data_IF_207361675082
#
_entry.id   IF_207361675082
#
_cell.length_a   1.000
_cell.length_b   1.000
_cell.length_c   1.000
_cell.angle_alpha   90.00
_cell.angle_beta   90.00
_cell.angle_gamma   90.00
#
_symmetry.space_group_name_H-M   'P 1'
#
loop_
_entity.id
_entity.type
_entity.pdbx_description
1 polymer ?
#
# COMPACT_ATOMS: atom_id res chain seq x y z
N UNK A 1 10.29 -15.14 5.98
CA UNK A 1 9.81 -14.59 4.30
C UNK A 1 8.36 -14.36 4.77
N UNK A 2 7.66 -13.24 4.21
CA UNK A 2 6.38 -13.19 3.56
C UNK A 2 6.13 -13.92 2.99
N UNK A 3 4.39 -14.36 2.04
CA UNK A 3 4.19 -14.76 1.28
C UNK A 3 4.11 -14.00 -0.42
N UNK A 4 5.06 -13.21 -0.15
CA UNK A 4 5.48 -12.29 -1.50
C UNK A 4 5.96 -11.13 -0.88
N UNK A 5 6.48 -10.23 -2.37
CA UNK A 5 7.30 -9.12 -2.28
C UNK A 5 6.77 -7.97 -1.59
N UNK A 6 4.79 -7.96 -1.63
CA UNK A 6 4.21 -6.92 -1.38
C UNK A 6 3.17 -7.43 -0.19
N UNK A 7 3.89 -8.35 0.86
CA UNK A 7 2.33 -9.22 1.45
C UNK A 7 2.92 -7.82 2.78
N UNK A 8 1.63 -6.98 2.43
CA UNK A 8 1.45 -6.15 3.21
C UNK A 8 0.24 -6.05 5.19
N UNK A 9 0.01 -7.35 5.03
CA UNK A 9 -0.73 -7.84 5.85
C UNK A 9 -0.86 -7.35 7.01
N UNK A 10 -1.53 -6.83 8.07
CA UNK A 10 -1.50 -5.81 9.44
C UNK A 10 -0.58 -7.27 9.99
N UNK A 11 -0.78 -8.48 10.15
CA UNK A 11 0.13 -9.73 11.19
C UNK A 11 1.57 -9.56 10.30
N UNK A 12 1.72 -9.17 9.19
CA UNK A 12 3.62 -9.16 8.63
C UNK A 12 3.92 -7.77 9.20
N UNK A 13 3.20 -7.06 9.32
CA UNK A 13 3.76 -5.35 9.49
C UNK A 13 3.39 -5.52 10.93
N UNK A 14 3.12 -6.26 11.59
CA UNK A 14 3.20 -6.39 13.52
C UNK A 14 4.73 -7.01 14.04
N UNK A 15 4.43 -8.08 12.92
CA UNK A 15 5.63 -9.33 13.29
C UNK A 15 7.31 -8.27 12.84
N UNK A 16 7.22 -7.33 11.63
CA UNK A 16 8.18 -6.92 11.63
C UNK A 16 8.51 -5.58 12.34
N UNK A 17 7.68 -4.91 12.84
CA UNK A 17 7.35 -3.71 14.01
C UNK A 17 7.71 -4.47 15.02
N UNK A 18 7.58 -5.59 15.48
CA UNK A 18 8.30 -6.33 16.76
C UNK A 18 10.15 -6.05 16.70
N UNK A 19 10.28 -6.76 15.53
CA UNK A 19 11.39 -7.21 15.30
C UNK A 19 12.73 -5.86 15.07
N UNK A 20 12.07 -4.74 14.67
CA UNK A 20 12.41 -3.51 14.70
C UNK A 20 12.82 -2.68 15.80
N UNK A 21 11.76 -2.96 16.40
CA UNK A 21 11.74 -2.13 18.14
C UNK A 21 12.87 -2.82 18.70
N UNK A 22 12.95 -3.99 18.94
CA UNK A 22 13.44 -5.00 19.58
C UNK A 22 14.96 -4.93 19.09
N UNK A 23 15.64 -4.84 17.64
CA UNK A 23 16.96 -4.52 17.31
C UNK A 23 17.02 -2.90 17.78
N UNK A 24 16.40 -2.15 17.34
CA UNK A 24 16.90 -0.73 17.94
C UNK A 24 16.95 -0.25 19.25
N UNK A 25 16.14 -1.08 20.54
CA UNK A 25 15.97 -0.82 21.66
C UNK A 25 17.16 -1.71 22.30
N UNK A 26 18.07 -3.27 21.40
CA UNK A 26 19.05 -3.52 22.13
C UNK A 26 20.30 -3.54 21.51
N UNK A 27 19.67 -2.63 20.47
CA UNK A 27 21.61 -2.44 19.75
C UNK A 27 22.13 -0.95 19.81
N UNK A 28 20.95 -0.24 19.32
CA UNK A 28 21.55 1.66 19.63
C UNK A 28 21.96 1.59 20.43
N UNK A 29 22.89 2.68 21.32
CA UNK A 29 23.05 3.64 22.14
C UNK A 29 23.21 4.59 21.73
N UNK A 30 22.83 5.50 22.86
CA UNK A 30 22.84 6.96 23.19
C UNK A 30 24.31 7.71 22.79
N UNK A 31 25.33 6.62 22.66
CA UNK A 31 26.45 7.06 22.43
C UNK A 31 26.96 6.97 20.88
N UNK A 32 27.51 8.55 20.42
CA UNK A 32 28.35 8.77 19.06
C UNK A 32 29.36 9.00 18.98
N UNK A 33 30.14 7.70 18.50
CA UNK A 33 31.38 7.77 18.05
C UNK A 33 32.05 9.50 17.59
N UNK A 34 33.43 9.41 17.24
CA UNK A 34 33.96 10.77 16.88
C UNK A 34 33.91 10.92 15.29
N UNK A 35 33.44 9.83 14.44
CA UNK A 35 33.36 9.49 12.71
C UNK A 35 31.35 10.25 13.22
N UNK A 36 30.60 10.33 13.88
CA UNK A 36 29.49 10.45 14.10
C UNK A 36 28.62 9.20 13.79
N UNK A 37 28.93 8.08 14.22
CA UNK A 37 28.16 6.76 13.77
C UNK A 37 27.64 6.87 15.09
N UNK A 38 26.58 5.73 15.62
CA UNK A 38 26.26 5.61 16.87
C UNK A 38 26.45 4.74 16.88
N UNK A 39 26.78 4.21 18.44
CA UNK A 39 27.92 2.86 18.95
C UNK A 39 27.06 1.34 18.78
N UNK A 40 27.01 0.57 18.49
CA UNK A 40 26.02 -0.39 18.80
C UNK A 40 26.30 -1.23 20.22
N UNK A 41 25.48 -1.97 20.53
CA UNK A 41 25.65 -2.92 22.02
C UNK A 41 26.12 -4.15 21.34
N UNK A 42 27.51 -4.60 21.74
CA UNK A 42 27.68 -5.92 21.53
C UNK A 42 26.31 -7.17 21.29
N UNK A 43 26.42 -7.87 20.35
CA UNK A 43 25.86 -9.55 20.86
C UNK A 43 26.51 -10.22 20.78
N UNK A 44 26.08 -11.27 21.76
CA UNK A 44 26.89 -12.18 22.62
C UNK A 44 25.71 -13.31 22.11
N UNK A 45 26.17 -13.88 21.33
CA UNK A 45 25.45 -15.50 20.66
C UNK A 45 24.81 -16.26 21.77
N UNK A 46 25.84 -16.69 22.91
CA UNK A 46 25.26 -17.55 24.12
C UNK A 46 24.13 -17.03 24.67
N UNK A 47 23.57 -15.63 25.12
CA UNK A 47 22.88 -14.63 25.76
C UNK A 47 21.87 -14.22 25.33
N UNK A 48 21.39 -15.29 23.93
CA UNK A 48 20.15 -15.06 23.36
C UNK A 48 19.31 -16.40 23.37
N UNK A 49 18.19 -16.36 22.80
CA UNK A 49 17.28 -17.28 21.96
C UNK A 49 17.38 -17.72 20.71
N UNK A 50 16.93 -19.35 20.80
CA UNK A 50 16.87 -19.71 19.54
C UNK A 50 15.21 -20.10 19.19
N UNK A 51 15.25 -20.61 17.91
CA UNK A 51 13.95 -20.85 17.10
C UNK A 51 14.31 -21.43 15.64
N UNK A 52 13.83 -22.78 15.98
CA UNK A 52 13.96 -23.70 14.51
C UNK A 52 14.10 -22.90 13.41
N UNK A 53 14.91 -23.32 12.30
CA UNK A 53 14.49 -22.48 10.88
C UNK A 53 13.50 -23.29 10.75
N UNK A 54 12.57 -22.64 9.47
CA UNK A 54 11.30 -23.26 8.68
C UNK A 54 11.95 -24.31 7.95
N UNK A 55 11.10 -25.81 7.99
CA UNK A 55 11.08 -26.48 7.75
C UNK A 55 9.81 -26.88 7.60
N UNK A 56 8.90 -27.31 6.34
CA UNK A 56 7.50 -26.89 6.41
C UNK A 56 7.21 -28.66 6.50
N UNK A 57 8.15 -29.52 5.74
CA UNK A 57 7.31 -30.97 6.08
C UNK A 57 8.13 -32.02 7.39
N UNK A 58 9.13 -30.93 8.30
CA UNK A 58 8.75 -31.25 9.51
C UNK A 58 8.00 -31.94 10.65
N UNK A 59 7.75 -32.85 10.81
CA UNK A 59 6.58 -33.28 12.06
C UNK A 59 7.21 -32.71 13.49
N UNK A 60 8.59 -33.18 14.06
CA UNK A 60 8.65 -32.87 15.03
C UNK A 60 9.96 -31.49 14.84
N UNK A 61 9.38 -30.29 15.88
CA UNK A 61 10.29 -29.45 16.56
C UNK A 61 10.57 -29.12 17.56
N UNK A 62 11.99 -28.46 17.64
CA UNK A 62 12.40 -28.00 18.88
C UNK A 62 11.50 -26.71 19.44
N UNK A 63 11.43 -26.26 20.59
CA UNK A 63 10.76 -25.29 20.94
C UNK A 63 11.60 -24.10 20.79
N UNK A 64 11.15 -22.95 20.85
CA UNK A 64 11.96 -21.79 21.16
C UNK A 64 12.56 -21.50 22.75
N UNK A 65 13.57 -21.60 22.92
CA UNK A 65 14.71 -22.17 24.16
C UNK A 65 15.65 -20.43 24.14
N UNK A 66 15.91 -20.69 25.36
CA UNK A 66 17.37 -19.89 25.44
C UNK A 66 18.67 -20.62 25.06
N UNK A 67 19.69 -20.00 24.75
CA UNK A 67 20.90 -20.87 23.60
C UNK A 67 21.10 -21.85 24.35
N UNK A 68 21.42 -21.90 25.53
CA UNK A 68 22.13 -23.05 26.91
C UNK A 68 20.82 -24.28 26.55
N UNK A 69 19.77 -23.71 26.59
CA UNK A 69 18.49 -24.98 27.17
C UNK A 69 17.86 -25.44 25.47
N UNK A 70 18.61 -24.60 24.45
CA UNK A 70 17.56 -25.26 23.31
C UNK A 70 18.01 -26.65 22.72
N UNK A 71 16.79 -27.64 22.54
CA UNK A 71 17.18 -28.69 21.73
C UNK A 71 17.13 -29.27 20.49
N UNK A 72 17.31 -28.12 19.58
CA UNK A 72 17.45 -28.38 18.73
C UNK A 72 18.94 -28.31 18.46
N UNK A 73 19.31 -28.34 16.93
CA UNK A 73 20.68 -28.10 16.36
C UNK A 73 21.16 -26.64 15.92
N UNK A 74 21.48 -25.88 16.76
CA UNK A 74 21.85 -24.88 17.29
C UNK A 74 22.42 -24.23 15.73
N UNK A 75 22.87 -25.10 14.59
CA UNK A 75 23.36 -24.46 13.60
C UNK A 75 22.45 -24.35 12.88
N UNK A 76 21.76 -25.13 13.12
CA UNK A 76 20.41 -24.87 12.10
C UNK A 76 18.50 -24.18 12.18
N UNK A 77 19.25 -22.98 13.58
CA UNK A 77 18.67 -22.57 14.30
C UNK A 77 18.22 -20.83 13.73
N UNK A 78 17.64 -20.52 14.81
CA UNK A 78 17.37 -18.62 14.19
C UNK A 78 17.86 -18.00 15.59
N UNK A 79 18.66 -17.32 15.00
CA UNK A 79 19.06 -16.40 16.66
C UNK A 79 18.23 -15.11 16.77
N UNK A 80 17.79 -14.96 18.29
CA UNK A 80 16.77 -14.11 18.26
C UNK A 80 17.58 -13.08 19.96
N UNK A 81 17.09 -11.98 20.27
CA UNK A 81 17.29 -11.15 20.96
C UNK A 81 16.44 -11.57 22.66
N UNK A 82 15.48 -11.78 22.88
CA UNK A 82 15.12 -12.43 23.48
C UNK A 82 13.94 -13.66 23.32
N UNK A 83 13.18 -13.83 23.98
CA UNK A 83 12.26 -14.95 24.30
C UNK A 83 11.08 -14.71 22.93
N UNK A 84 10.40 -12.83 23.39
CA UNK A 84 8.96 -12.74 22.22
C UNK A 84 9.77 -12.46 21.24
N UNK A 85 10.62 -12.55 20.54
CA UNK A 85 10.96 -12.48 19.02
C UNK A 85 11.07 -14.23 18.59
N UNK A 86 11.51 -14.89 19.59
CA UNK A 86 11.72 -16.22 19.25
C UNK A 86 10.42 -16.39 19.29
N UNK A 87 9.38 -16.57 19.83
CA UNK A 87 8.11 -17.29 20.08
C UNK A 87 6.92 -16.59 19.03
N UNK A 88 7.51 -15.63 18.82
CA UNK A 88 6.79 -14.87 17.73
C UNK A 88 6.62 -14.96 16.21
N UNK A 89 8.15 -15.45 16.29
CA UNK A 89 8.61 -16.44 15.08
C UNK A 89 7.64 -17.78 15.00
N UNK A 90 7.52 -18.70 15.98
CA UNK A 90 7.45 -20.21 16.19
C UNK A 90 5.90 -19.76 15.42
N UNK A 91 5.17 -19.13 16.46
CA UNK A 91 3.77 -18.45 16.37
C UNK A 91 3.24 -18.56 14.70
N UNK A 92 4.22 -17.62 13.94
CA UNK A 92 3.79 -17.72 12.96
C UNK A 92 4.43 -18.97 11.71
N UNK A 93 5.37 -19.80 12.25
CA UNK A 93 5.59 -20.27 11.95
C UNK A 93 4.30 -21.99 11.59
N UNK A 94 4.01 -21.54 12.94
CA UNK A 94 2.68 -22.81 12.86
C UNK A 94 1.26 -22.79 12.28
N UNK A 95 0.94 -21.46 12.14
CA UNK A 95 -0.01 -20.79 11.48
C UNK A 95 -0.24 -21.32 9.97
N UNK A 96 0.72 -22.12 9.12
CA UNK A 96 0.87 -22.58 8.20
C UNK A 96 1.12 -24.12 7.76
N UNK A 97 1.67 -24.65 9.00
CA UNK A 97 2.17 -25.98 9.09
C UNK A 97 1.43 -26.95 9.16
N UNK A 98 1.50 -28.30 7.89
CA UNK A 98 0.17 -29.14 7.81
C UNK A 98 -0.84 -29.01 6.99
N UNK A 99 -1.14 -27.56 6.42
CA UNK A 99 -1.82 -26.81 5.55
C UNK A 99 -1.50 -26.97 4.15
N UNK A 100 -2.28 -27.29 3.21
CA UNK A 100 -2.63 -27.25 2.00
C UNK A 100 -2.20 -26.12 1.32
N UNK A 101 -1.58 -25.83 -0.35
CA UNK A 101 -1.47 -24.90 -0.87
C UNK A 101 -3.09 -24.38 -1.26
N UNK A 102 -2.74 -22.87 -1.29
CA UNK A 102 -3.90 -22.31 -2.20
C UNK A 102 -3.45 -21.74 -3.18
N UNK A 103 -4.51 -20.92 -4.00
CA UNK A 103 -3.64 -20.07 -5.28
C UNK A 103 -5.08 -18.92 -5.89
N UNK A 104 -4.53 -17.94 -5.52
CA UNK A 104 -4.41 -16.93 -6.52
C UNK A 104 -4.48 -16.47 -7.80
N UNK A 105 -5.42 -16.12 -8.67
CA UNK A 105 -5.97 -15.32 -9.92
C UNK A 105 -6.32 -14.22 -10.06
N UNK A 106 -6.42 -13.58 -10.83
CA UNK A 106 -7.53 -12.27 -11.11
C UNK A 106 -8.24 -12.99 -12.59
N UNK A 107 -9.54 -12.24 -12.63
CA UNK A 107 -10.44 -12.40 -13.48
C UNK A 107 -10.79 -10.91 -13.91
N UNK A 108 -10.85 -10.36 -15.57
CA UNK A 108 -11.06 -9.44 -16.01
C UNK A 108 -12.31 -9.39 -17.30
N UNK A 109 -13.17 -9.17 -17.24
CA UNK A 109 -14.13 -8.95 -18.23
C UNK A 109 -14.57 -10.43 -18.67
N UNK A 110 -14.90 -11.22 -17.16
CA UNK A 110 -15.55 -12.64 -17.43
C UNK A 110 -14.12 -13.71 -17.99
N UNK A 111 -12.60 -13.55 -17.93
CA UNK A 111 -11.49 -14.22 -18.20
C UNK A 111 -10.85 -14.19 -17.27
N UNK A 112 -10.16 -15.46 -16.98
CA UNK A 112 -8.86 -15.31 -16.55
C UNK A 112 -7.42 -15.24 -16.58
N UNK A 113 -7.11 -14.15 -16.48
CA UNK A 113 -5.85 -13.78 -16.75
C UNK A 113 -4.79 -14.66 -16.57
N UNK A 114 -3.81 -14.69 -17.74
CA UNK A 114 -2.74 -15.85 -17.46
C UNK A 114 -1.73 -15.20 -16.42
N UNK A 115 -1.14 -16.64 -16.02
CA UNK A 115 0.13 -15.88 -14.95
C UNK A 115 1.48 -16.38 -15.78
N UNK A 116 2.21 -15.67 -16.31
CA UNK A 116 3.71 -15.44 -16.44
C UNK A 116 4.61 -16.01 -15.67
N UNK A 117 5.56 -16.61 -15.81
CA UNK A 117 6.49 -17.05 -14.74
C UNK A 117 7.88 -16.50 -15.01
N UNK A 118 7.83 -15.38 -16.59
CA UNK A 118 8.95 -14.72 -16.97
C UNK A 118 8.80 -13.01 -16.33
N UNK A 119 7.61 -13.06 -16.10
CA UNK A 119 7.46 -11.81 -15.58
C UNK A 119 7.79 -11.37 -13.93
N UNK A 120 8.35 -10.16 -13.43
CA UNK A 120 8.41 -10.23 -12.51
C UNK A 120 6.81 -9.93 -11.77
N UNK A 121 6.29 -9.18 -12.06
CA UNK A 121 4.54 -8.82 -11.61
C UNK A 121 4.04 -10.21 -12.40
N UNK A 122 3.52 -11.33 -12.33
CA UNK A 122 3.30 -12.24 -12.98
C UNK A 122 2.00 -12.18 -13.48
N UNK A 123 1.20 -11.14 -13.18
CA UNK A 123 0.03 -11.07 -13.72
C UNK A 123 -0.17 -9.68 -14.20
N UNK A 124 -0.72 -9.30 -15.25
CA UNK A 124 -0.30 -7.97 -15.67
C UNK A 124 -1.85 -7.73 -16.66
N UNK A 125 -2.79 -7.40 -16.06
CA UNK A 125 -4.18 -7.14 -16.87
C UNK A 125 -3.66 -5.97 -17.45
N UNK A 126 -4.89 -5.51 -18.55
CA UNK A 126 -4.88 -4.02 -19.70
C UNK A 126 -5.70 -3.41 -18.74
N UNK A 127 -5.24 -1.87 -18.59
CA UNK A 127 -6.53 -1.21 -18.64
C UNK A 127 -7.28 -0.79 -19.12
N UNK A 128 -8.95 -1.26 -18.79
CA UNK A 128 -9.77 -1.30 -19.54
C UNK A 128 -10.58 -0.61 -18.58
N UNK A 129 -10.99 0.76 -19.04
CA UNK A 129 -11.96 1.67 -18.03
C UNK A 129 -13.36 1.61 -18.30
N UNK A 130 -14.49 1.75 -17.94
CA UNK A 130 -15.66 1.67 -18.37
C UNK A 130 -15.54 3.52 -18.95
N UNK A 131 -16.76 3.75 -19.41
CA UNK A 131 -17.34 5.26 -19.97
C UNK A 131 -16.69 6.30 -19.41
N UNK A 132 -16.58 6.00 -17.88
CA UNK A 132 -16.09 7.73 -17.39
C UNK A 132 -14.36 7.43 -17.96
N UNK A 133 -13.74 6.53 -18.37
CA UNK A 133 -12.61 6.40 -18.65
C UNK A 133 -11.15 6.21 -17.42
N UNK A 134 -11.82 6.17 -15.82
CA UNK A 134 -10.95 6.26 -15.14
C UNK A 134 -11.21 4.87 -14.09
N UNK A 135 -12.95 4.47 -13.98
CA UNK A 135 -13.15 3.47 -13.72
C UNK A 135 -12.98 2.14 -14.19
N UNK A 136 -12.25 0.89 -13.33
CA UNK A 136 -12.11 -0.44 -13.99
C UNK A 136 -12.38 -1.44 -12.89
N UNK A 137 -13.03 -2.73 -13.39
CA UNK A 137 -13.14 -4.11 -12.75
C UNK A 137 -11.81 -5.01 -12.91
N UNK A 138 -11.91 -5.41 -11.88
CA UNK A 138 -10.67 -6.17 -11.35
C UNK A 138 -11.59 -7.67 -10.22
N UNK A 139 -11.54 -8.68 -10.20
CA UNK A 139 -12.16 -9.81 -9.46
C UNK A 139 -10.81 -10.87 -9.27
N UNK A 140 -10.66 -11.11 -7.57
CA UNK A 140 -9.63 -11.55 -7.37
C UNK A 140 -10.96 -13.21 -7.40
N UNK A 141 -9.37 -14.42 -7.32
CA UNK A 141 -10.27 -15.51 -7.83
C UNK A 141 -9.56 -16.88 -7.49
N UNK A 142 -10.05 -18.14 -6.69
CA UNK A 142 -9.01 -18.80 -6.36
C UNK A 142 -8.38 -20.00 -8.08
N UNK A 143 -7.58 -20.49 -8.21
CA UNK A 143 -7.13 -20.92 -9.21
C UNK A 143 -6.33 -22.39 -9.03
N UNK A 144 -6.35 -23.34 -9.54
CA UNK A 144 -5.54 -24.51 -9.31
C UNK A 144 -3.81 -24.25 -9.40
N UNK A 145 -3.48 -25.02 -8.96
CA UNK A 145 -1.73 -25.00 -8.69
C UNK A 145 -0.60 -24.01 -10.14
N UNK A 146 -1.29 -25.18 -11.25
CA UNK A 146 -0.86 -23.68 -12.40
C UNK A 146 -1.41 -22.65 -12.67
N UNK A 147 -1.99 -22.12 -11.78
CA UNK A 147 -3.34 -20.70 -12.37
C UNK A 147 -3.81 -20.97 -14.11
N UNK A 148 -4.29 -22.02 -14.46
CA UNK A 148 -5.03 -22.15 -16.07
C UNK A 148 -6.08 -22.21 -15.70
N UNK A 149 -6.45 -22.30 -14.70
CA UNK A 149 -8.15 -22.68 -14.15
C UNK A 149 -8.96 -21.94 -13.08
N UNK A 150 -9.95 -21.90 -12.62
CA UNK A 150 -10.63 -21.78 -11.24
C UNK A 150 -10.72 -22.70 -10.58
N UNK A 151 -10.73 -23.04 -9.42
CA UNK A 151 -10.35 -23.78 -8.45
C UNK A 151 -11.66 -23.63 -7.37
N UNK A 152 -11.82 -24.89 -6.65
CA UNK A 152 -12.59 -25.04 -5.49
C UNK A 152 -12.02 -25.77 -4.23
N UNK A 153 -10.81 -25.73 -4.68
CA UNK A 153 -9.94 -26.52 -3.56
C UNK A 153 -9.31 -24.85 -2.76
N UNK A 154 -9.98 -24.51 -2.08
CA UNK A 154 -9.28 -23.21 -0.97
C UNK A 154 -10.25 -23.01 0.04
N UNK A 155 -9.85 -22.27 0.75
CA UNK A 155 -10.63 -21.58 2.56
C UNK A 155 -11.60 -21.15 1.63
N UNK A 156 -13.13 -21.34 2.93
CA UNK A 156 -13.88 -21.08 2.38
C UNK A 156 -14.15 -19.26 2.08
N UNK A 157 -13.17 -18.36 2.99
CA UNK A 157 -13.55 -17.20 2.73
C UNK A 157 -13.57 -16.70 1.26
N UNK A 158 -14.28 -15.26 0.39
CA UNK A 158 -14.19 -14.63 -0.36
C UNK A 158 -12.53 -14.25 -0.45
N UNK A 159 -11.30 -14.31 -1.78
CA UNK A 159 -10.25 -13.72 -1.62
C UNK A 159 -10.60 -11.88 -2.08
N UNK A 160 -9.70 -11.19 -1.47
CA UNK A 160 -10.02 -9.45 -1.70
C UNK A 160 -9.02 -9.36 -2.08
N UNK A 161 -9.06 -7.47 -3.04
CA UNK A 161 -7.78 -7.19 -3.32
C UNK A 161 -8.14 -6.05 -2.84
N UNK A 162 -6.26 -5.48 -2.48
CA UNK A 162 -6.04 -4.09 -2.12
C UNK A 162 -5.38 -3.04 -2.42
N UNK A 163 -5.17 -2.22 -2.36
CA UNK A 163 -4.07 -1.16 -3.17
C UNK A 163 -2.55 -1.50 -2.44
N UNK A 164 -1.51 -1.44 -3.18
CA UNK A 164 -0.02 -1.26 -2.86
C UNK A 164 0.41 -0.34 -2.83
N UNK A 165 0.23 0.07 -4.24
CA UNK A 165 0.73 1.74 -4.78
C UNK A 165 0.20 1.83 -6.07
N UNK A 166 0.49 3.38 -6.56
CA UNK A 166 0.03 3.73 -7.87
C UNK A 166 -1.44 4.82 -8.03
N UNK A 167 -1.65 5.07 -9.09
CA UNK A 167 -2.90 6.35 -8.65
C UNK A 167 -3.96 5.42 -8.72
N UNK A 168 -4.53 4.69 -7.79
CA UNK A 168 -5.65 3.74 -7.67
C UNK A 168 -6.26 4.25 -6.14
N UNK A 169 -7.79 4.09 -6.03
CA UNK A 169 -8.72 4.31 -5.23
C UNK A 169 -9.49 2.80 -5.14
N UNK A 170 -9.99 1.66 -4.27
CA UNK A 170 -10.69 1.23 -4.12
C UNK A 170 -11.94 1.77 -3.66
N UNK A 171 -12.70 1.36 -5.02
CA UNK A 171 -14.47 2.02 -4.44
C UNK A 171 -15.32 0.84 -4.03
N UNK A 172 -14.96 -0.85 -4.41
CA UNK A 172 -16.02 -2.08 -3.57
C UNK A 172 -14.81 -2.97 -3.84
N UNK A 173 -14.93 -4.29 -3.98
CA UNK A 173 -14.13 -5.22 -4.03
C UNK A 173 -13.57 -6.03 -5.14
N UNK A 174 -14.45 -4.96 -6.53
CA UNK A 174 -14.25 -5.58 -7.45
C UNK A 174 -13.75 -4.57 -8.55
N UNK A 175 -14.34 -3.55 -7.70
CA UNK A 175 -14.74 -1.86 -9.07
C UNK A 175 -13.17 -1.19 -8.31
N UNK A 176 -12.51 -0.46 -9.26
CA UNK A 176 -11.49 0.42 -8.85
C UNK A 176 -11.09 1.90 -9.68
N UNK A 177 -10.92 3.12 -9.42
CA UNK A 177 -11.11 3.86 -9.55
C UNK A 177 -9.24 4.53 -9.67
N UNK A 178 -9.04 5.47 -11.11
CA UNK A 178 -7.88 5.92 -10.97
C UNK A 178 -8.19 7.16 -10.13
N UNK A 179 -6.86 7.44 -8.78
CA UNK A 179 -7.06 8.99 -8.79
C UNK A 179 -5.37 9.07 -7.93
N UNK A 180 -5.14 10.31 -8.73
CA UNK A 180 -4.14 10.89 -8.21
C UNK A 180 -4.06 11.68 -6.65
N UNK A 181 -3.02 11.30 -6.53
CA UNK A 181 -2.50 12.08 -4.94
C UNK A 181 -1.48 13.03 -5.06
N UNK A 182 -0.78 13.45 -3.75
CA UNK A 182 0.25 14.19 -3.79
C UNK A 182 1.15 14.13 -4.85
N UNK A 183 2.05 13.13 -5.78
CA UNK A 183 2.63 12.84 -6.49
C UNK A 183 2.41 13.32 -7.84
N UNK A 184 0.45 13.65 -8.33
CA UNK A 184 0.18 14.22 -9.46
C UNK A 184 0.40 13.69 -10.42
N UNK A 185 -0.17 13.71 -11.48
CA UNK A 185 -0.47 13.52 -12.93
C UNK A 185 1.11 13.95 -13.76
N UNK A 186 2.06 15.53 -12.53
CA UNK A 186 3.29 15.97 -13.53
C UNK A 186 4.22 15.10 -13.52
N UNK A 187 4.52 14.13 -12.29
CA UNK A 187 5.70 13.25 -12.27
C UNK A 187 6.25 12.42 -13.96
N UNK A 188 6.90 13.47 -14.43
CA UNK A 188 7.21 12.30 -16.02
C UNK A 188 8.23 11.09 -15.63
N UNK A 189 9.09 11.16 -14.83
CA UNK A 189 9.65 9.29 -14.39
C UNK A 189 8.80 8.96 -13.76
N UNK A 190 7.51 8.84 -13.07
CA UNK A 190 6.65 7.83 -12.90
C UNK A 190 5.47 7.33 -14.23
N UNK A 191 5.60 6.05 -13.86
CA UNK A 191 4.95 5.07 -14.59
C UNK A 191 3.61 5.60 -14.18
N UNK A 192 2.29 5.09 -14.64
CA UNK A 192 1.38 5.07 -14.58
C UNK A 192 0.99 3.86 -13.84
N UNK A 193 1.69 3.14 -13.07
CA UNK A 193 1.42 1.47 -12.87
C UNK A 193 1.01 1.39 -11.52
N UNK A 194 0.06 0.81 -11.68
CA UNK A 194 -1.22 0.55 -10.09
C UNK A 194 -0.91 -0.59 -9.87
N UNK A 195 -0.15 -1.22 -8.50
CA UNK A 195 -0.19 -2.52 -8.02
C UNK A 195 -0.68 -2.67 -6.80
N UNK A 196 -1.73 -3.41 -7.35
CA UNK A 196 -2.80 -4.38 -6.26
C UNK A 196 -2.51 -5.66 -5.88
N UNK A 197 -3.08 -6.24 -4.78
CA UNK A 197 -2.48 -7.69 -4.07
C UNK A 197 -3.94 -8.35 -3.57
N UNK A 198 -4.32 -9.16 -4.19
CA UNK A 198 -5.43 -10.14 -4.05
C UNK A 198 -5.09 -10.86 -3.21
N UNK A 199 -5.34 -11.26 -1.90
CA UNK A 199 -5.71 -11.74 -0.57
C UNK A 199 -6.47 -12.71 -0.32
N UNK A 200 -6.04 -13.92 -0.04
CA UNK A 200 -7.17 -15.05 0.61
C UNK A 200 -6.61 -15.69 1.92
N UNK A 201 -7.10 -14.91 3.41
CA UNK A 201 -7.03 -15.97 4.35
C UNK A 201 -7.21 -17.53 4.38
N UNK A 202 -6.01 -18.28 4.94
CA UNK A 202 -6.31 -19.45 5.21
C UNK A 202 -7.27 -20.01 6.24
N UNK A 203 -7.74 -20.84 6.44
CA UNK A 203 -8.27 -21.69 7.42
C UNK A 203 -7.55 -22.94 7.99
N UNK A 204 -8.66 -24.13 8.52
CA UNK A 204 -7.75 -24.88 9.21
C UNK A 204 -7.17 -26.09 8.22
N UNK A 205 -7.51 -25.78 6.95
CA UNK A 205 -7.28 -27.29 5.83
C UNK A 205 -6.46 -25.98 5.16
N UNK A 206 -6.51 -25.39 4.67
CA UNK A 206 -5.83 -24.31 3.80
C UNK A 206 -4.92 -23.18 4.18
N UNK A 207 -3.48 -22.93 4.12
CA UNK A 207 -2.89 -21.54 4.17
C UNK A 207 -3.26 -20.44 3.92
N UNK A 208 -3.31 -19.26 4.25
CA UNK A 208 -3.85 -18.17 3.42
C UNK A 208 -2.56 -18.04 2.11
N UNK A 209 -3.27 -17.36 0.85
CA UNK A 209 -2.61 -17.18 -0.19
C UNK A 209 -2.83 -15.75 -0.63
N UNK A 210 -1.60 -14.70 -1.37
CA UNK A 210 -1.63 -13.38 -1.82
C UNK A 210 -0.94 -13.93 -3.14
N UNK A 211 -1.22 -13.30 -4.30
CA UNK A 211 -1.22 -13.07 -5.57
C UNK A 211 -1.30 -11.05 -5.74
N UNK A 212 0.11 -10.59 -5.93
CA UNK A 212 0.50 -9.59 -7.11
C UNK A 212 -0.40 -9.23 -8.26
N UNK A 213 -0.34 -7.78 -8.75
CA UNK A 213 -1.35 -7.61 -9.94
C UNK A 213 -0.83 -6.06 -10.47
N UNK A 214 -0.02 -5.55 -11.66
CA UNK A 214 0.42 -4.68 -12.08
C UNK A 214 -0.58 -4.34 -13.46
N UNK A 215 -1.09 -3.11 -13.07
CA UNK A 215 -2.06 -2.88 -14.44
C UNK A 215 -1.19 -1.38 -14.70
N UNK A 216 -0.55 -0.99 -15.95
CA UNK A 216 -0.04 0.26 -16.38
C UNK A 216 -1.32 0.92 -17.14
N UNK A 217 -1.43 2.32 -16.45
CA UNK A 217 -2.36 3.31 -16.97
C UNK A 217 -1.40 3.85 -18.69
N UNK A 218 -2.45 4.55 -19.29
CA UNK A 218 -1.80 5.71 -19.69
C UNK A 218 -1.71 6.75 -19.35
N UNK A 219 -0.55 7.35 -18.87
CA UNK A 219 0.19 8.46 -18.46
C UNK A 219 -1.33 10.00 -18.45
N UNK A 220 -0.98 10.02 -20.11
CA UNK A 220 -2.25 10.64 -20.64
C UNK A 220 -3.03 10.45 -21.64
N UNK A 221 -4.22 10.57 -21.40
CA UNK A 221 -4.83 10.60 -23.10
C UNK A 221 -4.81 11.67 -23.76
N UNK A 222 -4.18 11.21 -25.10
CA UNK A 222 -3.41 12.36 -26.11
C UNK A 222 -4.21 12.59 -27.41
N UNK A 223 -5.45 11.19 -27.85
CA UNK A 223 -6.05 11.16 -28.36
C UNK A 223 -7.65 11.66 -28.34
N UNK A 224 -8.55 12.13 -29.33
CA UNK A 224 -9.71 12.82 -29.20
C UNK A 224 -9.82 14.29 -28.85
N UNK A 225 -11.40 15.41 -27.99
CA UNK A 225 -11.51 16.33 -27.78
C UNK A 225 -10.48 16.52 -27.15
N UNK A 226 -10.21 18.24 -27.39
CA UNK A 226 -8.88 18.63 -25.74
C UNK A 226 -10.37 19.10 -25.10
N UNK A 227 -10.07 19.14 -23.96
CA UNK A 227 -10.94 19.85 -23.22
C UNK A 227 -10.06 20.74 -21.61
N UNK A 228 -10.26 21.79 -21.57
CA UNK A 228 -9.75 23.05 -20.12
C UNK A 228 -11.16 23.05 -18.98
N UNK A 229 -9.94 22.68 -17.84
CA UNK A 229 -10.30 22.94 -16.52
C UNK A 229 -10.34 24.22 -16.19
N UNK A 230 -11.51 24.83 -15.96
CA UNK A 230 -11.97 26.10 -15.14
C UNK A 230 -11.97 26.10 -13.94
N UNK A 231 -10.94 26.30 -13.08
CA UNK A 231 -10.71 26.47 -11.43
C UNK A 231 -10.46 27.57 -10.90
N UNK A 232 -11.64 28.03 -9.97
CA UNK A 232 -11.67 29.62 -9.53
C UNK A 232 -10.40 29.77 -8.26
N UNK A 233 -9.78 30.78 -8.32
CA UNK A 233 -9.30 30.78 -7.22
C UNK A 233 -9.95 31.02 -5.63
N UNK A 234 -9.46 30.27 -5.15
CA UNK A 234 -9.34 30.01 -3.88
C UNK A 234 -8.81 31.27 -2.82
N UNK A 235 -9.50 31.29 -1.62
CA UNK A 235 -9.50 32.31 -0.47
C UNK A 235 -8.61 31.79 0.44
N UNK A 236 -7.52 32.73 0.84
CA UNK A 236 -7.23 32.26 2.16
C UNK A 236 -8.09 32.21 3.55
N UNK A 237 -8.01 30.82 4.60
CA UNK A 237 -8.57 30.83 5.36
C UNK A 237 -8.24 31.04 7.08
N UNK A 238 -8.52 30.91 8.02
CA UNK A 238 -7.67 31.12 9.41
C UNK A 238 -7.74 29.76 10.01
N UNK A 239 -7.13 29.42 10.99
CA UNK A 239 -6.92 28.00 11.83
C UNK A 239 -8.05 28.27 12.52
N UNK A 240 -8.39 26.83 12.14
CA UNK A 240 -9.71 26.66 12.82
C UNK A 240 -11.39 26.38 11.38
N UNK A 241 -10.73 26.76 10.58
CA UNK A 241 -11.99 26.56 9.72
C UNK A 241 -11.82 24.97 9.64
N UNK A 242 -13.42 24.81 8.85
CA UNK A 242 -14.00 23.43 9.29
C UNK A 242 -13.61 22.88 7.83
N UNK A 243 -13.57 23.18 6.32
CA UNK A 243 -13.72 23.07 5.22
C UNK A 243 -13.64 24.07 4.41
N UNK A 244 -13.21 23.47 3.04
CA UNK A 244 -13.20 24.56 2.24
C UNK A 244 -13.75 23.73 0.82
N UNK A 245 -14.79 24.74 0.22
CA UNK A 245 -15.50 23.82 -0.95
C UNK A 245 -15.02 24.24 -2.32
N UNK A 246 -14.71 23.01 -3.10
CA UNK A 246 -14.49 23.33 -4.40
C UNK A 246 -14.86 23.22 -5.68
N UNK A 247 -14.67 24.29 -6.94
CA UNK A 247 -15.94 24.61 -7.75
C UNK A 247 -14.93 24.31 -9.28
N UNK A 248 -14.04 23.56 -9.76
CA UNK A 248 -13.47 23.06 -10.74
C UNK A 248 -14.92 22.79 -11.75
N UNK A 249 -14.45 22.99 -13.17
CA UNK A 249 -15.60 22.55 -13.83
C UNK A 249 -14.35 22.46 -15.30
N UNK A 250 -15.23 21.38 -15.98
CA UNK A 250 -14.36 21.17 -17.36
C UNK A 250 -15.43 21.84 -18.43
N UNK A 251 -15.08 21.89 -19.66
CA UNK A 251 -15.53 22.39 -20.71
C UNK A 251 -16.43 21.15 -21.33
N UNK A 252 -16.03 20.21 -21.21
CA UNK A 252 -16.34 19.02 -21.92
C UNK A 252 -17.81 18.44 -20.98
N UNK A 253 -17.73 18.75 -19.94
CA UNK A 253 -18.79 18.45 -18.96
C UNK A 253 -18.21 17.26 -18.04
N UNK A 254 -17.27 16.99 -18.37
CA UNK A 254 -16.78 15.47 -17.02
C UNK A 254 -16.37 15.98 -15.80
N UNK A 255 -16.86 15.50 -15.05
CA UNK A 255 -16.28 15.38 -13.84
C UNK A 255 -15.01 15.50 -13.45
N UNK A 256 -14.87 16.46 -12.49
CA UNK A 256 -13.03 17.23 -12.24
C UNK A 256 -12.78 16.20 -10.94
N UNK A 257 -11.85 16.38 -10.55
CA UNK A 257 -11.27 14.97 -9.81
C UNK A 257 -9.76 16.54 -9.30
N UNK A 258 -9.68 16.67 -7.54
CA UNK A 258 -8.79 17.12 -6.87
C UNK A 258 -7.76 16.28 -6.07
N UNK A 259 -6.88 16.69 -5.95
CA UNK A 259 -5.65 16.30 -4.80
C UNK A 259 -4.76 17.48 -4.37
N UNK A 260 -4.50 17.37 -3.02
CA UNK A 260 -3.31 18.24 -2.05
C UNK A 260 -1.94 17.51 -3.14
N UNK A 261 -1.62 18.59 -3.42
CA UNK A 261 -0.38 18.55 -4.31
C UNK A 261 1.04 18.92 -2.93
N UNK A 262 0.47 20.26 -1.71
CA UNK A 262 1.37 20.50 -0.61
C UNK A 262 0.33 21.37 0.32
N UNK A 263 0.83 20.79 1.58
CA UNK A 263 0.28 21.65 2.78
C UNK A 263 -0.79 20.44 3.62
N UNK A 264 -0.99 21.14 4.83
CA UNK A 264 -1.61 20.54 5.65
C UNK A 264 -3.48 19.95 5.50
N UNK A 265 -3.74 19.29 4.61
CA UNK A 265 -5.28 19.43 4.26
C UNK A 265 -4.97 17.96 3.39
N UNK A 266 -6.47 17.52 3.25
CA UNK A 266 -7.22 16.46 2.30
C UNK A 266 -8.15 16.83 1.46
N UNK A 267 -8.54 15.59 0.33
CA UNK A 267 -9.31 16.07 -0.11
C UNK A 267 -10.74 15.06 -0.20
N UNK A 268 -12.40 15.17 0.27
CA UNK A 268 -13.12 14.51 0.58
C UNK A 268 -14.53 15.29 -0.22
N UNK A 269 -14.47 13.77 -1.43
CA UNK A 269 -15.05 14.50 -2.58
C UNK A 269 -15.11 16.33 -3.01
N UNK A 270 -15.54 16.84 -3.47
CA UNK A 270 -15.62 18.29 -3.51
C UNK A 270 -15.12 19.58 -2.62
N UNK A 271 -14.62 18.53 -1.50
CA UNK A 271 -14.00 19.99 -0.41
C UNK A 271 -12.62 19.44 -0.06
N UNK A 272 -11.85 20.33 0.66
CA UNK A 272 -10.53 20.16 1.01
C UNK A 272 -11.24 20.03 2.84
N UNK A 273 -10.77 19.11 3.47
CA UNK A 273 -10.78 18.90 4.89
C UNK A 273 -9.46 19.58 5.16
N UNK A 274 -9.02 19.91 6.68
CA UNK A 274 -7.60 20.58 7.19
C UNK A 274 -7.49 19.52 8.20
N UNK A 275 -5.99 18.93 7.57
CA UNK A 275 -5.67 18.04 8.78
C UNK A 275 -4.89 19.12 9.90
N UNK A 276 -3.88 18.24 11.15
CA UNK A 276 -3.30 19.21 12.05
C UNK A 276 -2.29 20.07 11.77
N UNK A 277 -2.11 21.13 11.60
CA UNK A 277 -0.78 21.69 11.49
C UNK A 277 0.45 20.83 12.36
N UNK A 278 1.51 20.69 11.86
CA UNK A 278 2.71 20.45 12.49
C UNK A 278 3.01 21.55 13.23
N UNK A 279 3.55 21.12 14.50
CA UNK A 279 3.93 21.83 15.62
C UNK A 279 5.17 22.91 15.21
N UNK A 280 5.31 23.63 15.32
CA UNK A 280 6.40 24.58 15.35
C UNK A 280 6.45 25.11 13.07
N UNK A 281 5.16 24.98 12.70
CA UNK A 281 5.47 25.78 11.55
C UNK A 281 4.69 26.87 11.73
N UNK A 282 5.87 28.00 10.72
CA UNK A 282 5.73 29.08 10.32
C UNK A 282 4.35 29.31 9.24
N UNK A 283 4.04 30.52 9.76
CA UNK A 283 2.56 31.47 9.22
C UNK A 283 2.93 32.29 8.55
N UNK A 284 1.79 32.53 7.43
CA UNK A 284 0.93 31.87 6.95
C UNK A 284 1.29 30.26 6.36
N UNK A 285 0.52 29.27 6.31
CA UNK A 285 0.70 28.12 5.53
C UNK A 285 0.17 27.57 4.36
N UNK A 286 1.14 26.98 3.30
CA UNK A 286 0.59 27.29 2.07
C UNK A 286 -0.07 26.36 1.93
N UNK A 287 -1.21 25.90 1.37
CA UNK A 287 -1.54 24.55 0.61
C UNK A 287 -2.17 24.57 -0.57
N UNK A 288 -1.91 23.85 -1.22
CA UNK A 288 -1.85 23.84 -3.09
C UNK A 288 -2.55 22.86 -3.63
N UNK A 289 -3.37 22.88 -4.08
CA UNK A 289 -4.73 22.14 -4.68
C UNK A 289 -4.49 22.13 -6.58
N UNK A 290 -4.62 20.73 -6.95
CA UNK A 290 -4.59 20.44 -8.40
C UNK A 290 -5.87 19.83 -9.12
N UNK A 291 -6.57 20.75 -9.37
CA UNK A 291 -8.10 20.12 -10.27
C UNK A 291 -7.57 19.10 -11.25
N UNK A 292 -7.87 18.47 -11.81
CA UNK A 292 -7.55 17.14 -13.02
C UNK A 292 -8.85 16.30 -13.48
N UNK A 293 -8.58 16.03 -14.70
CA UNK A 293 -9.48 15.53 -15.36
C UNK A 293 -8.79 14.31 -16.59
N UNK A 294 -8.94 13.18 -16.62
CA UNK A 294 -8.53 12.04 -16.84
C UNK A 294 -8.36 12.46 -18.39
N UNK A 295 -9.93 12.62 -18.87
CA UNK A 295 -10.12 12.46 -20.02
C UNK A 295 -10.66 11.20 -20.27
N UNK A 296 -11.04 10.44 -21.57
CA UNK A 296 -11.59 9.14 -21.93
C UNK A 296 -10.61 8.76 -23.04
N UNK A 297 -10.30 7.93 -23.12
CA UNK A 297 -9.22 7.26 -24.47
C UNK A 297 -10.14 7.08 -25.79
N UNK A 298 -8.94 7.85 -26.93
CA UNK A 298 -9.79 7.93 -27.64
C UNK A 298 -11.64 8.82 -28.20
N UNK A 299 -11.65 9.54 -27.19
CA UNK A 299 -12.80 10.80 -27.23
C UNK A 299 -12.50 11.75 -26.67
N UNK A 300 -11.81 12.15 -25.22
CA UNK A 300 -11.70 13.30 -24.70
C UNK A 300 -10.15 12.99 -24.04
N UNK A 301 -9.41 13.86 -24.87
CA UNK A 301 -7.87 13.97 -23.62
C UNK A 301 -7.85 14.28 -22.23
N UNK A 302 -6.91 13.90 -21.92
CA UNK A 302 -6.27 14.96 -20.57
C UNK A 302 -6.29 15.81 -20.68
N UNK A 303 -6.84 16.66 -19.39
CA UNK A 303 -6.80 18.16 -19.58
C UNK A 303 -5.19 18.32 -18.83
N UNK A 304 -5.09 19.61 -19.27
CA UNK A 304 -3.63 20.07 -18.21
C UNK A 304 -3.93 20.31 -16.68
N UNK A 305 -3.51 19.71 -15.66
CA UNK A 305 -4.14 20.06 -14.75
C UNK A 305 -3.82 21.50 -14.16
N UNK A 306 -4.61 22.09 -13.16
CA UNK A 306 -4.83 23.32 -13.06
C UNK A 306 -4.42 23.58 -11.44
N UNK A 307 -3.54 24.57 -11.16
CA UNK A 307 -3.22 24.57 -9.57
C UNK A 307 -3.87 25.96 -8.67
N UNK A 308 -4.23 25.88 -7.61
CA UNK A 308 -4.33 26.64 -6.86
C UNK A 308 -4.13 26.84 -6.01
N UNK A 309 -3.55 27.79 -4.99
CA UNK A 309 -2.45 27.87 -4.31
C UNK A 309 -3.46 28.98 -3.17
N UNK A 310 -3.45 28.97 -1.48
CA UNK A 310 -4.08 29.82 -0.34
C UNK A 310 -3.45 29.61 0.62
N UNK A 311 -3.63 30.20 1.41
CA UNK A 311 -2.91 30.31 2.71
C UNK A 311 -4.02 30.12 4.11
N UNK A 312 -3.45 29.08 4.99
CA UNK A 312 -4.05 29.35 6.15
C UNK A 312 -3.42 30.13 7.02
N UNK A 313 -3.93 31.29 8.03
CA UNK A 313 -3.24 32.03 8.39
C UNK A 313 -3.50 31.92 9.89
N UNK A 314 -3.02 32.58 11.08
CA UNK A 314 -3.20 32.34 12.13
C UNK A 314 -4.54 32.68 12.55
N UNK A 315 -5.15 32.00 13.64
CA UNK A 315 -6.09 33.15 14.34
C UNK A 315 -6.25 34.48 14.87
N UNK A 316 -6.50 35.52 14.44
CA UNK A 316 -5.93 36.56 15.80
C UNK A 316 -6.90 36.28 16.66
N UNK A 317 -6.67 36.23 17.57
CA UNK A 317 -7.22 36.33 18.76
C UNK A 317 -7.37 37.41 19.31
N UNK A 318 -8.71 37.71 19.09
CA UNK A 318 -8.79 39.71 19.62
C UNK A 318 -9.11 39.31 21.44
N UNK A 319 -8.09 39.86 21.74
CA UNK A 319 -8.20 40.29 23.21
C UNK A 319 -9.27 41.09 23.27
N UNK A 320 -10.34 40.81 24.07
CA UNK A 320 -11.15 41.19 24.40
C UNK A 320 -10.99 42.16 25.64
#
# INVERSE_FOLDING_TARGET
AGRGHFDVADETAAYIALFLEKAVCLRLTDEVTKDGKVKLNPINPTKGWLAERWHPNQKKRAKAAFYSQYKGDVHDAFWYFDREMAEATEARYVQSRGKEEQYLGFEQSGSLLAYDKKLHVRVQPRFNPKADGITFHLKAVCTDSLRTKLSDEHADATPTISRICGPVEKVNDTTFRVSFYRMGMDNPRRTGDICLLASQTGDRRYKSAVQEVSIRIPYRNTAGERQHILFPGLPDVETGSGSLSLKAISDCGLPVSYYIKEGPAEIEGDQIVFTPIPPRSKFPVKVTVVAWQYGVAGKVQTAEPVERSFYIKKELIKRL
#
